data_IF_776571466295
#
_entry.id   IF_776571466295
#
_cell.length_a   1.000
_cell.length_b   1.000
_cell.length_c   1.000
_cell.angle_alpha   90.00
_cell.angle_beta   90.00
_cell.angle_gamma   90.00
#
_symmetry.space_group_name_H-M   'P 1'
#
loop_
_entity.id
_entity.type
_entity.pdbx_description
1 polymer ?
#
# COMPACT_ATOMS: atom_id res chain seq x y z
N UNK A 1 49.17 10.00 25.60
CA UNK A 1 48.61 9.09 24.41
C UNK A 1 47.04 8.60 24.62
N UNK A 2 46.55 8.98 23.46
CA UNK A 2 44.92 9.03 23.39
C UNK A 2 44.71 8.13 22.98
N UNK A 3 43.39 7.01 23.76
CA UNK A 3 42.96 6.02 23.03
C UNK A 3 42.37 5.77 21.26
N UNK A 4 42.92 4.77 20.84
CA UNK A 4 42.60 4.10 19.45
C UNK A 4 40.88 4.44 19.34
N UNK A 5 39.82 4.95 19.47
CA UNK A 5 38.56 5.24 18.85
C UNK A 5 38.59 3.78 17.93
N UNK A 6 38.06 2.65 18.62
CA UNK A 6 37.57 1.05 17.72
C UNK A 6 36.32 1.64 16.24
N UNK A 7 37.03 1.09 15.60
CA UNK A 7 36.25 1.11 14.49
C UNK A 7 34.62 0.71 14.54
N UNK A 8 33.80 1.06 15.42
CA UNK A 8 32.47 0.28 15.34
C UNK A 8 31.67 0.84 14.62
N UNK A 9 31.92 -0.33 13.23
CA UNK A 9 30.50 -0.64 12.41
C UNK A 9 30.20 0.72 11.72
N UNK A 10 29.66 0.78 10.55
CA UNK A 10 28.92 1.14 9.78
C UNK A 10 27.42 0.67 10.20
N UNK A 11 26.44 0.91 11.49
CA UNK A 11 25.01 0.36 11.33
C UNK A 11 24.58 1.79 10.49
N UNK A 12 24.24 1.26 9.52
CA UNK A 12 23.52 2.17 8.67
C UNK A 12 22.00 2.19 9.37
N UNK A 13 21.88 3.40 9.76
CA UNK A 13 20.09 3.48 10.66
C UNK A 13 19.26 2.76 9.27
N UNK A 14 18.82 2.32 10.27
CA UNK A 14 17.35 1.90 9.42
C UNK A 14 16.42 3.23 8.49
N UNK A 15 16.92 2.74 7.33
CA UNK A 15 16.50 4.30 6.69
C UNK A 15 14.68 4.27 7.12
N UNK A 16 14.69 5.83 7.76
CA UNK A 16 13.64 6.36 7.99
C UNK A 16 12.47 5.81 6.88
N UNK A 17 11.45 4.60 7.76
CA UNK A 17 10.03 4.87 6.44
C UNK A 17 9.66 5.46 5.69
N UNK A 18 9.79 6.14 4.27
CA UNK A 18 9.56 6.44 3.58
C UNK A 18 7.77 6.75 4.22
N UNK A 19 7.44 8.03 3.73
CA UNK A 19 6.06 8.52 4.16
C UNK A 19 4.92 7.12 3.60
N UNK A 20 4.37 6.73 4.25
CA UNK A 20 3.17 5.62 3.64
C UNK A 20 2.90 6.07 2.50
N UNK A 21 3.13 6.41 1.53
CA UNK A 21 1.85 6.61 0.93
C UNK A 21 0.25 6.67 1.47
N UNK A 22 -0.73 7.66 0.84
CA UNK A 22 -2.13 8.05 1.78
C UNK A 22 -2.47 6.78 1.49
N UNK A 23 -2.67 5.81 2.16
CA UNK A 23 -3.78 4.50 2.80
C UNK A 23 -4.98 5.13 1.15
N UNK A 24 -5.88 5.64 1.38
CA UNK A 24 -6.62 6.53 0.68
C UNK A 24 -6.10 5.84 -0.62
N UNK A 25 -4.62 6.54 -1.34
CA UNK A 25 -4.16 6.25 -2.69
C UNK A 25 -3.95 4.79 -3.09
N UNK A 26 -3.82 4.29 -1.90
CA UNK A 26 -3.46 2.76 -1.76
C UNK A 26 -4.29 1.73 -2.57
N UNK A 27 -5.53 2.26 -1.62
CA UNK A 27 -6.57 1.63 -2.04
C UNK A 27 -7.08 1.79 -3.85
N UNK A 28 -7.13 3.31 -3.75
CA UNK A 28 -7.48 3.79 -5.40
C UNK A 28 -7.21 3.17 -6.35
N UNK A 29 -5.74 2.96 -5.39
CA UNK A 29 -4.90 2.12 -7.15
C UNK A 29 -5.38 0.61 -7.20
N UNK A 30 -5.61 -0.16 -6.05
CA UNK A 30 -6.29 -1.23 -5.99
C UNK A 30 -7.30 -1.33 -6.70
N UNK A 31 -8.64 -0.68 -6.25
CA UNK A 31 -9.69 -0.61 -7.00
C UNK A 31 -9.74 -0.46 -8.43
N UNK A 32 -8.85 0.50 -9.26
CA UNK A 32 -8.12 0.85 -10.04
C UNK A 32 -7.78 -0.75 -10.83
N UNK A 33 -6.84 -1.68 -10.47
CA UNK A 33 -6.70 -2.59 -10.80
C UNK A 33 -7.35 -3.63 -10.86
N UNK A 34 -8.48 -4.03 -10.12
CA UNK A 34 -9.45 -4.74 -9.49
C UNK A 34 -9.97 -4.81 -10.97
N UNK A 35 -10.99 -3.43 -11.36
CA UNK A 35 -11.26 -2.76 -12.52
C UNK A 35 -10.99 -3.75 -13.49
N UNK A 36 -9.83 -3.43 -13.65
CA UNK A 36 -9.11 -3.69 -15.29
C UNK A 36 -9.26 -4.92 -15.48
N UNK A 37 -8.81 -5.79 -14.32
CA UNK A 37 -8.73 -7.47 -14.41
C UNK A 37 -10.12 -7.46 -14.31
N UNK A 38 -11.21 -7.44 -14.01
CA UNK A 38 -12.44 -7.65 -13.44
C UNK A 38 -13.22 -8.22 -15.06
N UNK A 39 -13.67 -8.88 -15.18
CA UNK A 39 -14.17 -9.65 -16.33
C UNK A 39 -15.92 -9.65 -16.32
N UNK A 40 -16.59 -8.72 -17.42
CA UNK A 40 -18.03 -8.47 -16.74
C UNK A 40 -18.45 -9.49 -17.06
N UNK A 41 -18.29 -10.77 -17.78
CA UNK A 41 -19.49 -12.08 -18.36
C UNK A 41 -18.96 -13.47 -16.87
N UNK A 42 -18.08 -13.00 -16.32
CA UNK A 42 -17.57 -13.82 -15.06
C UNK A 42 -19.15 -12.75 -13.86
N UNK A 43 -20.19 -13.76 -13.30
CA UNK A 43 -20.62 -12.93 -12.58
C UNK A 43 -20.22 -12.61 -10.83
N UNK A 44 -18.99 -14.11 -10.43
CA UNK A 44 -18.36 -13.66 -9.36
C UNK A 44 -17.42 -12.18 -9.35
N UNK A 45 -16.62 -11.93 -10.91
CA UNK A 45 -16.15 -11.06 -10.82
C UNK A 45 -17.13 -9.68 -10.64
N UNK A 46 -18.33 -9.69 -11.06
CA UNK A 46 -19.30 -8.58 -10.82
C UNK A 46 -19.54 -8.51 -9.53
N UNK A 47 -20.49 -9.39 -8.72
CA UNK A 47 -20.26 -9.28 -7.50
C UNK A 47 -18.94 -8.77 -6.39
N UNK A 48 -18.07 -9.34 -6.69
CA UNK A 48 -16.68 -8.74 -6.24
C UNK A 48 -16.36 -7.42 -5.92
N UNK A 49 -16.37 -6.70 -7.56
CA UNK A 49 -16.92 -5.57 -8.11
C UNK A 49 -17.55 -4.31 -7.10
N UNK A 50 -18.96 -4.99 -6.83
CA UNK A 50 -20.02 -4.19 -6.35
C UNK A 50 -19.73 -4.41 -4.57
N UNK A 51 -19.72 -5.03 -4.13
CA UNK A 51 -18.98 -5.25 -2.80
C UNK A 51 -17.58 -4.23 -2.40
N UNK A 52 -16.43 -4.35 -3.03
CA UNK A 52 -15.90 -3.30 -3.56
C UNK A 52 -15.81 -1.71 -3.58
N UNK A 53 -17.37 -1.52 -4.68
CA UNK A 53 -17.79 -0.14 -4.33
C UNK A 53 -18.73 0.09 -3.25
N UNK A 54 -19.32 -0.64 -2.75
CA UNK A 54 -19.80 -0.82 -1.54
C UNK A 54 -19.01 -0.22 -0.16
N UNK A 55 -17.67 -0.92 0.15
CA UNK A 55 -16.93 -0.83 0.67
C UNK A 55 -15.89 0.79 0.64
N UNK A 56 -16.17 1.40 -0.87
CA UNK A 56 -15.30 2.73 -1.38
C UNK A 56 -16.19 3.83 -0.59
N UNK A 57 -17.74 3.72 -1.01
CA UNK A 57 -18.87 4.68 -0.16
C UNK A 57 -18.93 4.44 1.05
N UNK A 58 -18.58 3.66 1.84
CA UNK A 58 -18.42 3.83 3.15
C UNK A 58 -17.04 4.61 3.85
N UNK A 59 -16.15 4.96 2.93
CA UNK A 59 -14.60 5.11 3.53
C UNK A 59 -14.80 6.81 2.57
N UNK A 60 -15.59 7.08 2.13
CA UNK A 60 -15.72 8.29 0.92
C UNK A 60 -17.48 8.78 1.57
N UNK A 61 -17.99 9.39 2.64
CA UNK A 61 -19.12 9.61 2.54
C UNK A 61 -19.70 11.24 2.14
#
# INVERSE_FOLDING_TARGET
>A
MRPKRYPYSNQKEPAKPAPSDNPLKIFDKFLASVLLVAKPNNPDHVRLVNDLMQTYSKLYP
#
